data_IF_487893422290
#
_entry.id   IF_487893422290
#
_cell.length_a   1.000
_cell.length_b   1.000
_cell.length_c   1.000
_cell.angle_alpha   90.00
_cell.angle_beta   90.00
_cell.angle_gamma   90.00
#
_symmetry.space_group_name_H-M   'P 1'
#
loop_
_entity.id
_entity.type
_entity.pdbx_description
1 polymer ?
#
# COMPACT_ATOMS: atom_id res chain seq x y z
N UNK A 1 -20.94 4.36 -3.16
CA UNK A 1 -19.73 3.97 -2.77
C UNK A 1 -18.74 5.19 -2.53
N UNK A 2 -19.49 6.25 -1.58
CA UNK A 2 -19.10 7.44 -1.54
C UNK A 2 -18.88 8.29 -0.01
N UNK A 3 -18.17 7.07 0.83
CA UNK A 3 -18.56 8.06 2.15
C UNK A 3 -17.43 8.83 2.76
N UNK A 4 -16.62 8.79 1.71
CA UNK A 4 -15.07 9.54 2.63
C UNK A 4 -14.77 10.35 1.76
N UNK A 5 -15.39 10.97 0.10
CA UNK A 5 -15.15 12.03 -0.75
C UNK A 5 -15.57 13.50 0.04
N UNK A 6 -16.13 13.41 0.42
CA UNK A 6 -16.27 14.97 1.55
C UNK A 6 -16.52 15.56 3.11
N UNK A 7 -15.61 14.36 3.24
CA UNK A 7 -15.33 14.39 5.14
C UNK A 7 -13.88 15.39 5.12
N UNK A 8 -14.38 16.18 5.27
CA UNK A 8 -13.12 17.37 5.76
C UNK A 8 -12.67 17.29 7.04
N UNK A 9 -11.30 16.98 7.05
CA UNK A 9 -10.61 16.89 8.56
C UNK A 9 -10.23 18.27 9.12
N UNK A 10 -10.64 18.57 9.99
CA UNK A 10 -9.80 19.56 10.92
C UNK A 10 -8.86 19.03 11.47
N UNK A 11 -7.10 19.11 10.66
CA UNK A 11 -5.67 19.09 11.31
C UNK A 11 -5.81 19.63 12.45
N UNK A 12 -6.12 20.73 13.12
CA UNK A 12 -6.04 20.95 14.43
C UNK A 12 -4.54 20.98 15.01
N UNK A 13 -4.19 20.74 16.00
CA UNK A 13 -2.52 20.89 16.25
C UNK A 13 -2.21 19.24 16.95
N UNK A 14 -3.31 18.54 16.37
CA UNK A 14 -2.90 16.92 16.61
C UNK A 14 -2.04 16.13 15.24
N UNK A 15 -0.79 16.00 15.45
CA UNK A 15 -0.46 15.36 14.58
C UNK A 15 -0.49 14.26 13.99
N UNK A 16 -1.48 12.90 14.78
CA UNK A 16 -2.30 12.19 14.79
C UNK A 16 -3.64 11.82 13.94
N UNK A 17 -3.97 13.44 13.91
CA UNK A 17 -5.42 13.37 13.32
C UNK A 17 -6.01 11.99 12.19
N UNK A 18 -4.92 11.94 11.10
CA UNK A 18 -5.49 10.75 10.37
C UNK A 18 -5.13 9.39 10.70
N UNK A 19 -4.47 9.17 11.50
CA UNK A 19 -4.67 7.94 12.39
C UNK A 19 -6.14 8.15 13.28
N UNK A 20 -6.38 8.83 13.48
CA UNK A 20 -7.56 8.89 14.39
C UNK A 20 -8.96 7.92 13.51
N UNK A 21 -8.78 9.22 13.04
CA UNK A 21 -9.80 9.22 11.72
C UNK A 21 -9.90 7.76 11.38
N UNK A 22 -8.72 7.42 10.77
CA UNK A 22 -9.22 5.72 10.24
C UNK A 22 -9.06 4.55 11.21
N UNK A 23 -8.66 5.15 12.44
CA UNK A 23 -9.33 3.69 13.38
C UNK A 23 -10.68 4.06 14.11
N UNK A 24 -11.15 5.00 13.98
CA UNK A 24 -12.86 5.76 14.24
C UNK A 24 -13.57 5.11 12.67
N UNK A 25 -12.75 5.43 11.41
CA UNK A 25 -13.81 4.55 10.94
C UNK A 25 -13.22 3.13 10.54
N UNK A 26 -12.20 2.58 10.81
CA UNK A 26 -12.58 1.07 10.60
C UNK A 26 -12.96 0.12 12.01
N UNK A 27 -13.04 0.86 12.54
CA UNK A 27 -13.43 0.31 14.26
C UNK A 27 -15.29 0.44 13.58
N UNK A 28 -16.07 1.20 12.76
CA UNK A 28 -17.15 1.00 12.81
C UNK A 28 -18.06 0.49 11.55
N UNK A 29 -16.78 0.40 10.71
CA UNK A 29 -17.77 0.65 8.95
C UNK A 29 -16.72 -0.23 8.56
N UNK A 30 -15.54 -0.24 8.63
CA UNK A 30 -14.32 -1.06 7.59
C UNK A 30 -14.07 -0.04 6.68
N UNK A 31 -13.46 -0.76 5.09
CA UNK A 31 -13.68 -0.23 3.85
C UNK A 31 -13.48 -0.89 2.64
N UNK A 32 -14.04 -0.91 1.40
CA UNK A 32 -13.99 -1.01 0.46
C UNK A 32 -13.47 -0.61 -0.73
N UNK A 33 -12.59 -1.23 -1.16
CA UNK A 33 -12.05 -0.37 -2.68
C UNK A 33 -11.82 -1.28 -3.87
N UNK A 34 -12.39 -0.76 -4.62
CA UNK A 34 -12.38 -1.33 -5.90
C UNK A 34 -10.78 -1.24 -6.58
N UNK A 35 -9.99 -2.45 -6.71
CA UNK A 35 -8.85 -2.27 -7.40
C UNK A 35 -9.04 -1.99 -9.02
N UNK A 36 -8.48 -1.17 -9.60
CA UNK A 36 -8.48 -1.10 -10.92
C UNK A 36 -7.18 -0.80 -11.81
N UNK A 37 -7.12 -1.44 -13.02
CA UNK A 37 -5.98 -1.61 -14.02
C UNK A 37 -6.18 -0.01 -14.88
N UNK A 38 -5.38 -0.04 -15.68
CA UNK A 38 -5.11 0.57 -17.26
C UNK A 38 -4.04 -0.43 -17.97
N UNK A 39 -4.65 -0.75 -19.17
CA UNK A 39 -3.65 -1.16 -20.30
C UNK A 39 -3.20 -0.32 -21.06
N UNK A 40 -1.74 -0.52 -21.02
CA UNK A 40 -0.71 0.26 -22.08
C UNK A 40 -1.16 -0.43 -23.29
N UNK A 41 -2.23 0.33 -24.11
CA UNK A 41 -2.35 0.26 -25.79
C UNK A 41 -1.29 1.07 -26.54
N UNK A 42 -0.85 1.85 -26.33
CA UNK A 42 0.64 2.87 -27.06
C UNK A 42 1.51 3.10 -26.07
N UNK A 43 2.52 3.24 -26.02
CA UNK A 43 3.82 3.17 -25.08
C UNK A 43 3.89 4.27 -25.90
N UNK A 44 3.77 4.97 -26.78
CA UNK A 44 4.04 6.65 -26.35
C UNK A 44 3.56 7.54 -26.21
N UNK A 45 2.52 7.42 -26.15
CA UNK A 45 1.56 8.19 -25.06
C UNK A 45 1.09 7.86 -23.54
N UNK A 46 1.64 6.30 -23.64
CA UNK A 46 1.87 5.67 -21.88
C UNK A 46 2.76 5.36 -21.40
N UNK A 47 3.66 6.35 -21.51
CA UNK A 47 5.40 5.66 -21.08
C UNK A 47 5.41 4.93 -19.74
N UNK A 48 6.22 4.00 -20.03
CA UNK A 48 6.26 3.06 -19.02
C UNK A 48 7.42 3.67 -17.86
N UNK A 49 8.55 4.61 -18.72
CA UNK A 49 10.06 4.95 -18.33
C UNK A 49 9.45 6.76 -17.73
N UNK A 50 8.30 6.87 -17.78
CA UNK A 50 8.05 8.38 -17.35
C UNK A 50 6.83 8.45 -16.62
N UNK A 51 7.02 8.18 -15.32
CA UNK A 51 5.85 8.15 -14.43
C UNK A 51 5.44 9.51 -13.69
N UNK A 52 6.01 10.94 -14.83
CA UNK A 52 5.45 12.19 -14.60
C UNK A 52 3.74 12.38 -15.29
N UNK A 53 3.93 11.45 -16.68
CA UNK A 53 3.12 11.45 -17.48
C UNK A 53 1.67 10.67 -17.06
N UNK A 54 0.88 11.57 -16.77
CA UNK A 54 -0.47 10.51 -16.59
C UNK A 54 -1.41 9.80 -17.33
N UNK A 55 -1.86 8.66 -17.64
CA UNK A 55 -2.28 7.63 -18.96
C UNK A 55 -3.65 8.61 -18.47
N UNK A 56 -4.12 9.29 -19.86
CA UNK A 56 -5.39 9.36 -20.29
C UNK A 56 -6.18 7.85 -20.36
N UNK A 57 -7.72 8.62 -19.27
CA UNK A 57 -8.62 7.60 -19.24
C UNK A 57 -9.82 7.19 -20.43
N UNK A 58 -9.90 8.31 -21.31
CA UNK A 58 -10.69 8.30 -22.53
C UNK A 58 -9.50 7.47 -23.26
N UNK A 59 -8.25 7.23 -23.37
CA UNK A 59 -7.96 6.20 -24.43
C UNK A 59 -7.04 4.74 -23.37
N UNK A 60 -6.78 4.77 -22.62
CA UNK A 60 -6.61 3.60 -21.22
C UNK A 60 -7.83 4.04 -19.86
N UNK A 61 -9.40 3.56 -20.38
CA UNK A 61 -10.02 3.02 -18.88
C UNK A 61 -9.68 2.55 -18.11
N UNK A 62 -10.27 2.58 -16.62
CA UNK A 62 -10.21 2.09 -15.89
C UNK A 62 -10.63 0.78 -15.94
N UNK A 63 -10.11 -0.49 -15.54
CA UNK A 63 -10.96 -1.61 -15.24
C UNK A 63 -10.79 -2.31 -14.12
N UNK A 64 -11.96 -2.27 -13.52
CA UNK A 64 -11.89 -2.88 -12.45
C UNK A 64 -11.74 -4.69 -12.38
N UNK A 65 -10.71 -4.92 -11.53
CA UNK A 65 -10.06 -6.44 -11.56
C UNK A 65 -10.43 -6.98 -10.37
N UNK A 66 -10.79 -6.31 -9.41
CA UNK A 66 -11.30 -7.01 -7.90
C UNK A 66 -11.95 -5.92 -7.15
N UNK A 67 -12.28 -6.25 -5.91
CA UNK A 67 -12.34 -5.81 -4.86
C UNK A 67 -12.08 -6.21 -3.37
N UNK A 68 -11.27 -5.26 -2.62
CA UNK A 68 -10.57 -5.52 -1.61
C UNK A 68 -11.09 -4.69 -0.60
N UNK A 69 -11.36 -6.10 0.55
CA UNK A 69 -12.79 -5.45 1.63
C UNK A 69 -11.85 -5.45 2.64
N UNK A 70 -11.75 -4.58 3.50
CA UNK A 70 -11.85 -4.80 5.05
C UNK A 70 -13.03 -4.65 5.89
N UNK A 71 -13.10 -5.85 7.26
CA UNK A 71 -14.36 -5.43 7.74
C UNK A 71 -13.77 -4.52 8.88
N UNK A 72 -14.99 -4.26 9.55
CA UNK A 72 -14.76 -3.57 10.35
C UNK A 72 -13.80 -4.45 11.44
N UNK A 73 -12.91 -3.20 12.34
CA UNK A 73 -11.79 -3.82 12.62
C UNK A 73 -11.14 -2.96 13.83
N UNK A 74 -10.04 -3.26 14.74
CA UNK A 74 -9.75 -2.53 15.65
C UNK A 74 -8.25 -1.74 14.93
N UNK A 75 -8.42 -1.51 14.22
CA UNK A 75 -6.99 -0.84 13.15
C UNK A 75 -5.79 -0.23 13.49
N UNK A 76 -5.89 0.04 14.93
CA UNK A 76 -4.65 0.00 15.60
C UNK A 76 -4.53 0.28 17.09
N UNK A 77 -3.43 -0.81 17.30
CA UNK A 77 -3.08 -0.31 18.80
C UNK A 77 -1.90 -0.31 18.64
N UNK A 78 -0.92 -0.26 20.44
CA UNK A 78 0.73 0.17 20.37
C UNK A 78 1.29 -1.09 19.69
N UNK A 79 0.97 -2.41 20.45
CA UNK A 79 1.41 -3.61 19.86
C UNK A 79 1.48 -3.80 18.45
N UNK A 80 0.28 -3.90 17.47
CA UNK A 80 0.35 -3.76 16.13
C UNK A 80 1.34 -2.60 15.45
N UNK A 81 1.27 -1.60 16.43
CA UNK A 81 2.09 -0.54 15.52
C UNK A 81 3.81 -1.05 15.42
N UNK A 82 3.74 -1.63 16.76
CA UNK A 82 5.32 -1.77 17.38
C UNK A 82 5.68 -3.23 16.19
N UNK A 83 5.15 -4.26 15.99
CA UNK A 83 5.12 -5.70 15.33
C UNK A 83 5.28 -5.50 13.73
N UNK A 84 4.45 -4.56 13.68
CA UNK A 84 4.19 -4.30 11.82
C UNK A 84 5.21 -3.40 11.57
N UNK A 85 5.62 -2.33 12.51
CA UNK A 85 6.60 -1.48 11.63
C UNK A 85 7.88 -2.02 12.39
N UNK A 86 8.09 -2.25 13.19
CA UNK A 86 9.45 -3.03 13.29
C UNK A 86 10.19 -4.61 12.26
N UNK A 87 8.95 -5.54 12.37
CA UNK A 87 9.36 -6.38 11.15
C UNK A 87 8.45 -7.08 10.29
N UNK A 88 7.90 -5.66 9.79
CA UNK A 88 6.77 -6.65 8.37
C UNK A 88 7.51 -5.56 7.14
N UNK A 89 8.07 -6.25 6.28
CA UNK A 89 8.37 -5.48 5.24
C UNK A 89 7.94 -5.52 3.78
N UNK A 90 7.65 -4.26 3.48
CA UNK A 90 6.60 -4.48 2.12
C UNK A 90 7.99 -3.80 0.86
N UNK A 91 7.99 -4.70 -0.30
CA UNK A 91 9.00 -4.99 -1.07
C UNK A 91 8.12 -5.73 -2.37
N UNK A 92 8.21 -4.18 -3.47
CA UNK A 92 8.08 -4.94 -4.73
C UNK A 92 8.05 -6.07 -5.57
N UNK A 93 9.38 -6.37 -5.03
CA UNK A 93 10.02 -7.54 -5.67
C UNK A 93 9.28 -9.09 -5.07
N UNK A 94 8.61 -8.92 -4.05
CA UNK A 94 7.39 -9.73 -3.43
C UNK A 94 6.14 -10.08 -4.22
N UNK A 95 6.47 -10.63 -5.63
CA UNK A 95 5.23 -10.45 -6.88
C UNK A 95 5.43 -11.65 -7.18
N UNK A 96 4.20 -12.15 -8.42
CA UNK A 96 4.33 -13.27 -9.25
C UNK A 96 5.03 -12.92 -10.18
N UNK A 97 5.62 -13.59 -10.74
CA UNK A 97 6.37 -13.35 -12.04
C UNK A 97 5.68 -12.82 -13.53
N UNK A 98 4.16 -13.23 -13.63
CA UNK A 98 3.95 -12.69 -14.28
C UNK A 98 3.50 -10.70 -14.02
N UNK A 99 3.45 -10.40 -12.60
CA UNK A 99 3.20 -8.94 -11.94
C UNK A 99 5.10 -8.46 -12.26
N UNK A 100 5.99 -8.97 -12.96
CA UNK A 100 7.32 -8.01 -12.85
C UNK A 100 7.42 -7.03 -13.38
N UNK A 101 7.65 -6.06 -12.21
CA UNK A 101 7.78 -4.47 -12.60
C UNK A 101 8.70 -4.23 -13.50
N UNK A 102 8.03 -3.53 -14.65
CA UNK A 102 8.46 -2.86 -15.33
C UNK A 102 8.71 -1.39 -15.62
N UNK A 103 9.61 -0.76 -16.31
CA UNK A 103 10.34 0.74 -15.82
C UNK A 103 11.61 0.69 -15.14
N UNK A 104 12.33 1.57 -15.74
CA UNK A 104 13.90 1.75 -14.66
C UNK A 104 13.33 1.95 -13.38
N UNK A 105 12.93 2.86 -13.18
CA UNK A 105 12.22 3.32 -11.68
C UNK A 105 11.50 2.17 -10.61
N UNK A 106 11.03 1.07 -11.59
CA UNK A 106 10.17 0.16 -10.55
C UNK A 106 11.51 -1.27 -10.48
N UNK A 107 12.67 -1.02 -11.49
CA UNK A 107 13.69 -2.56 -11.08
C UNK A 107 14.57 -1.73 -10.52
N UNK A 108 15.08 -0.32 -10.35
CA UNK A 108 15.62 0.04 -9.49
C UNK A 108 15.04 0.12 -8.13
N UNK A 109 13.61 0.30 -7.63
CA UNK A 109 12.92 -0.15 -6.38
C UNK A 109 13.32 -1.64 -6.05
N UNK A 110 13.53 -2.03 -7.05
CA UNK A 110 13.89 -3.85 -6.78
C UNK A 110 15.21 -3.93 -5.85
N UNK A 111 16.42 -3.19 -5.89
CA UNK A 111 17.05 -3.38 -5.72
C UNK A 111 17.30 -2.35 -4.10
N UNK A 112 17.07 -1.49 -4.41
CA UNK A 112 16.47 -0.36 -3.40
C UNK A 112 16.28 -0.75 -2.10
N UNK A 113 14.97 -0.94 -1.85
CA UNK A 113 14.13 -1.92 -1.00
C UNK A 113 14.72 -3.11 -0.31
N UNK A 114 15.15 -3.77 -0.90
CA UNK A 114 15.52 -4.97 -0.68
C UNK A 114 17.24 -4.44 0.40
N UNK A 115 18.13 -3.89 0.04
CA UNK A 115 19.24 -2.75 0.28
C UNK A 115 18.78 -2.26 1.88
N UNK A 116 17.89 -1.34 1.76
CA UNK A 116 17.52 -0.96 3.15
C UNK A 116 16.70 -1.66 4.03
N UNK A 117 15.73 -2.77 3.77
CA UNK A 117 15.17 -3.63 4.41
C UNK A 117 16.68 -4.42 5.17
N UNK A 118 17.38 -4.67 4.42
CA UNK A 118 18.62 -5.50 5.34
C UNK A 118 19.82 -4.68 6.37
N UNK A 119 19.87 -3.17 5.50
CA UNK A 119 20.32 -2.57 6.39
C UNK A 119 19.65 -2.28 7.66
N UNK A 120 18.19 -1.80 7.80
CA UNK A 120 17.77 -1.46 8.73
C UNK A 120 17.15 -2.61 10.09
N UNK A 121 17.15 -3.91 9.15
CA UNK A 121 17.37 -5.15 10.08
C UNK A 121 18.26 -5.26 11.19
N UNK A 122 19.93 -5.40 10.02
CA UNK A 122 21.11 -5.53 10.51
C UNK A 122 21.42 -3.91 11.70
N UNK A 123 20.74 -2.85 11.90
CA UNK A 123 21.46 -2.08 12.69
C UNK A 123 19.99 -2.00 13.60
N UNK A 124 18.88 -2.55 13.33
CA UNK A 124 17.98 -2.56 14.68
C UNK A 124 18.31 -3.79 15.32
N UNK A 125 19.03 -4.70 15.03
CA UNK A 125 19.18 -6.21 15.40
C UNK A 125 17.78 -6.70 15.57
N UNK A 126 17.01 -7.07 14.55
CA UNK A 126 15.55 -7.20 13.88
C UNK A 126 15.83 -8.94 13.16
N UNK A 127 15.07 -9.44 14.10
CA UNK A 127 15.25 -10.83 12.57
C UNK A 127 14.39 -10.74 11.92
N UNK A 128 14.29 -11.19 10.20
CA UNK A 128 13.06 -10.68 9.09
C UNK A 128 12.18 -12.32 9.68
N UNK A 129 10.85 -11.76 9.87
CA UNK A 129 9.76 -12.92 10.16
C UNK A 129 8.45 -12.43 9.57
N UNK A 130 8.67 -13.13 8.65
CA UNK A 130 7.48 -13.35 7.75
C UNK A 130 6.16 -13.97 7.86
N UNK A 131 4.85 -13.32 8.34
CA UNK A 131 3.84 -13.94 8.55
C UNK A 131 3.47 -14.95 7.48
N UNK A 132 3.40 -16.47 7.92
CA UNK A 132 3.06 -17.57 6.95
C UNK A 132 1.05 -17.71 7.27
N UNK A 133 0.51 -16.69 8.22
CA UNK A 133 -1.15 -16.69 8.71
C UNK A 133 -1.28 -15.94 9.33
N UNK A 134 -2.33 -15.86 9.70
CA UNK A 134 -3.10 -14.35 10.24
C UNK A 134 -2.94 -14.58 11.84
N UNK A 135 -2.44 -15.93 12.13
CA UNK A 135 -2.35 -16.26 13.26
C UNK A 135 -0.79 -15.84 13.99
N UNK A 136 -0.11 -15.61 12.91
CA UNK A 136 1.13 -15.01 13.18
C UNK A 136 1.20 -13.17 13.53
N UNK A 137 -0.20 -12.73 13.55
CA UNK A 137 -0.31 -11.14 13.46
C UNK A 137 -0.86 -11.39 14.80
N UNK A 138 -0.28 -9.76 15.49
CA UNK A 138 -0.83 -9.30 16.45
C UNK A 138 -2.46 -9.26 16.48
N UNK A 139 -3.33 -9.16 17.60
CA UNK A 139 -4.86 -8.97 17.52
C UNK A 139 -5.17 -7.37 17.35
#
# INVERSE_FOLDING_TARGET
>A
MDALIETALELGGDPDVFRHAMVEQFAQTGAAFELRVQLSTDIDSMPIEDASVRWDEDDSPYRTIGVIRFPAQSAWNDAKAQAWDERMGFNPANSLEAHRPLGQIMRARLFVYKRLQDWRRATNAVQKVEPVSLADLPD
#
